data_IF_336789506048
#
_entry.id   IF_336789506048
#
_cell.length_a   1.000
_cell.length_b   1.000
_cell.length_c   1.000
_cell.angle_alpha   90.00
_cell.angle_beta   90.00
_cell.angle_gamma   90.00
#
_symmetry.space_group_name_H-M   'P 1'
#
loop_
_entity.id
_entity.type
_entity.pdbx_description
1 polymer ?
#
# COMPACT_ATOMS: atom_id res chain seq x y z
N UNK A 1 15.23 4.71 -33.07
CA UNK A 1 15.31 4.62 -31.79
C UNK A 1 16.41 4.44 -30.60
N UNK A 2 16.56 5.45 -29.70
CA UNK A 2 17.51 5.55 -29.20
C UNK A 2 17.15 4.51 -27.82
N UNK A 3 17.55 2.92 -27.23
CA UNK A 3 17.38 2.14 -26.22
C UNK A 3 17.60 3.14 -25.45
N UNK A 4 18.78 3.36 -25.19
CA UNK A 4 18.99 4.36 -23.84
C UNK A 4 17.74 5.68 -23.62
N UNK A 5 17.42 6.41 -24.59
CA UNK A 5 16.50 7.53 -24.00
C UNK A 5 15.45 6.67 -22.93
N UNK A 6 14.80 5.81 -24.04
CA UNK A 6 14.15 4.59 -23.51
C UNK A 6 14.39 4.10 -21.83
N UNK A 7 15.23 3.74 -22.06
CA UNK A 7 15.95 3.10 -20.16
C UNK A 7 15.69 4.39 -19.11
N UNK A 8 16.17 5.55 -19.49
CA UNK A 8 16.66 6.42 -18.75
C UNK A 8 14.87 7.32 -18.21
N UNK A 9 13.69 7.03 -19.32
CA UNK A 9 12.62 7.34 -19.12
C UNK A 9 12.23 6.28 -18.24
N UNK A 10 12.43 4.80 -18.79
CA UNK A 10 11.78 3.92 -17.70
C UNK A 10 11.86 4.15 -16.40
N UNK A 11 13.52 4.19 -15.69
CA UNK A 11 14.45 4.38 -14.44
C UNK A 11 13.58 5.79 -13.88
N UNK A 12 13.39 6.83 -14.36
CA UNK A 12 12.73 7.98 -13.69
C UNK A 12 11.19 8.17 -13.51
N UNK A 13 10.62 7.17 -14.60
CA UNK A 13 8.73 6.96 -14.21
C UNK A 13 8.75 6.04 -12.93
N UNK A 14 9.72 4.78 -13.13
CA UNK A 14 9.60 3.66 -11.98
C UNK A 14 10.00 4.33 -10.47
N UNK A 15 10.79 5.45 -10.27
CA UNK A 15 10.78 6.55 -9.38
C UNK A 15 9.69 7.10 -8.62
N UNK A 16 9.03 7.69 -9.81
CA UNK A 16 7.76 7.99 -9.31
C UNK A 16 6.57 7.12 -9.26
N UNK A 17 6.57 6.35 -9.84
CA UNK A 17 5.80 4.91 -9.06
C UNK A 17 6.21 4.40 -7.82
N UNK A 18 7.38 4.44 -7.25
CA UNK A 18 7.36 4.06 -6.11
C UNK A 18 6.81 5.32 -5.15
N UNK A 19 7.48 6.23 -5.38
CA UNK A 19 6.98 7.60 -4.65
C UNK A 19 5.44 7.99 -4.31
N UNK A 20 4.75 7.61 -5.56
CA UNK A 20 3.04 7.39 -5.23
C UNK A 20 2.55 6.45 -4.51
N UNK A 21 3.62 5.16 -4.85
CA UNK A 21 3.06 3.70 -4.44
C UNK A 21 3.26 3.75 -2.59
N UNK A 22 4.33 4.96 -1.92
CA UNK A 22 4.81 5.00 -0.78
C UNK A 22 3.47 5.98 -0.38
N UNK A 23 2.75 7.47 -0.83
CA UNK A 23 2.03 8.25 -0.61
C UNK A 23 0.29 7.12 -0.73
N UNK A 24 0.80 6.45 -1.88
CA UNK A 24 -0.82 5.62 -1.35
C UNK A 24 -0.54 4.58 -0.04
N UNK A 25 0.19 3.80 0.35
CA UNK A 25 0.09 3.19 1.61
C UNK A 25 0.14 3.70 2.67
N UNK A 26 0.41 5.74 3.11
CA UNK A 26 0.87 6.37 3.63
C UNK A 26 -0.95 6.26 3.65
N UNK A 27 -1.96 7.09 2.64
CA UNK A 27 -3.54 7.37 2.64
C UNK A 27 -3.96 5.70 3.00
N UNK A 28 -3.76 5.15 2.70
CA UNK A 28 -4.36 3.63 3.23
C UNK A 28 -4.81 3.61 4.46
N UNK A 29 -3.35 3.09 5.41
CA UNK A 29 -3.50 3.62 6.58
C UNK A 29 -4.04 4.86 7.18
N UNK A 30 -3.58 5.65 7.00
CA UNK A 30 -4.50 6.87 7.61
C UNK A 30 -5.77 6.35 7.63
N UNK A 31 -6.89 6.52 6.22
CA UNK A 31 -7.89 6.28 5.64
C UNK A 31 -8.69 5.12 6.87
N UNK A 32 -7.28 4.07 6.81
CA UNK A 32 -8.48 2.69 7.43
C UNK A 32 -8.27 3.27 9.27
N UNK A 33 -7.28 3.47 9.76
CA UNK A 33 -7.50 3.92 10.98
C UNK A 33 -8.98 4.83 11.45
N UNK A 34 -9.02 6.05 10.07
CA UNK A 34 -10.10 7.14 10.26
C UNK A 34 -11.36 5.98 10.05
N UNK A 35 -11.49 5.40 9.09
CA UNK A 35 -12.77 4.25 9.00
C UNK A 35 -13.05 3.46 10.31
N UNK A 36 -11.91 3.34 11.00
CA UNK A 36 -12.03 2.22 12.37
C UNK A 36 -12.78 3.01 13.66
N UNK A 37 -11.90 4.18 13.32
CA UNK A 37 -12.14 5.35 14.78
C UNK A 37 -13.92 5.33 14.42
N UNK A 38 -14.01 6.18 13.33
CA UNK A 38 -15.79 6.56 12.55
C UNK A 38 -16.58 5.57 13.59
N UNK A 39 -16.17 4.38 12.40
CA UNK A 39 -17.16 3.27 13.32
C UNK A 39 -17.24 2.90 14.17
N UNK A 40 -16.43 2.74 15.07
CA UNK A 40 -16.18 2.54 16.67
C UNK A 40 -17.12 4.24 17.59
N UNK A 41 -16.60 4.97 16.90
CA UNK A 41 -17.73 6.53 17.32
C UNK A 41 -18.67 6.46 16.95
N UNK A 42 -19.50 5.82 16.00
CA UNK A 42 -20.77 5.73 15.11
C UNK A 42 -21.22 4.56 16.07
N UNK A 43 -20.47 3.58 16.74
CA UNK A 43 -21.05 2.32 17.13
C UNK A 43 -21.35 2.02 18.73
N UNK A 44 -21.00 3.34 18.97
CA UNK A 44 -20.72 3.35 20.73
C UNK A 44 -22.18 4.27 21.49
N UNK A 45 -22.65 2.88 21.81
CA UNK A 45 -24.13 3.47 22.58
C UNK A 45 -24.02 4.58 23.16
N UNK A 46 -25.04 5.66 22.96
CA UNK A 46 -25.03 6.59 23.52
C UNK A 46 -25.65 6.60 25.14
N UNK A 47 -24.49 6.66 25.73
CA UNK A 47 -24.48 6.71 27.32
C UNK A 47 -25.24 7.79 27.60
N UNK A 48 -26.46 8.19 28.00
CA UNK A 48 -27.44 8.98 28.55
C UNK A 48 -27.11 9.48 29.73
N UNK A 49 -26.33 9.00 30.44
CA UNK A 49 -25.84 9.26 31.83
C UNK A 49 -25.02 10.21 31.93
N UNK A 50 -23.60 10.16 30.70
CA UNK A 50 -22.40 10.44 30.69
C UNK A 50 -23.24 12.76 30.48
N UNK A 51 -24.05 12.53 29.68
CA UNK A 51 -24.47 13.97 29.02
C UNK A 51 -23.78 14.23 27.87
N UNK A 52 -22.74 13.63 27.19
CA UNK A 52 -21.73 14.14 26.19
C UNK A 52 -21.68 13.09 25.52
N UNK A 53 -21.60 13.02 24.28
CA UNK A 53 -20.93 12.55 22.90
C UNK A 53 -19.86 13.40 23.06
N UNK A 54 -19.03 13.12 23.64
CA UNK A 54 -17.26 13.76 23.68
C UNK A 54 -17.41 14.13 21.85
N UNK A 55 -17.44 14.84 21.50
CA UNK A 55 -17.74 15.52 20.21
C UNK A 55 -16.25 15.07 19.39
N UNK A 56 -15.32 15.93 19.63
CA UNK A 56 -14.10 15.83 18.37
C UNK A 56 -13.12 15.16 19.79
N UNK A 57 -12.89 14.82 20.59
CA UNK A 57 -12.52 15.05 21.94
C UNK A 57 -12.55 13.28 22.33
N UNK A 58 -13.75 12.77 22.10
CA UNK A 58 -14.14 11.37 22.27
C UNK A 58 -13.81 10.56 20.74
N UNK A 59 -13.97 11.22 19.97
CA UNK A 59 -13.49 10.49 18.37
C UNK A 59 -11.86 10.83 18.28
N UNK A 60 -11.71 11.70 18.88
CA UNK A 60 -9.93 11.19 19.22
C UNK A 60 -9.37 10.32 20.80
N UNK A 61 -9.89 10.04 21.25
CA UNK A 61 -10.11 8.71 22.34
C UNK A 61 -10.13 7.76 21.39
N UNK A 62 -11.00 7.88 20.38
CA UNK A 62 -10.98 5.89 19.29
C UNK A 62 -9.70 5.90 18.68
N UNK A 63 -9.27 7.03 18.36
CA UNK A 63 -7.40 6.69 17.85
C UNK A 63 -6.46 6.83 19.01
N UNK A 64 -6.77 5.84 19.97
CA UNK A 64 -5.44 5.53 20.71
C UNK A 64 -4.35 5.03 19.64
N UNK A 65 -3.19 5.46 20.37
CA UNK A 65 -1.99 4.91 19.89
C UNK A 65 -1.38 3.80 19.56
N UNK A 66 -2.44 2.87 20.64
CA UNK A 66 -1.75 1.31 20.57
C UNK A 66 -2.45 0.76 19.18
N UNK A 67 -4.27 1.18 19.77
CA UNK A 67 -4.69 0.52 17.90
C UNK A 67 -4.10 1.05 16.64
N UNK A 68 -4.06 2.71 16.78
CA UNK A 68 -3.18 3.18 15.33
C UNK A 68 -2.02 2.14 15.37
N UNK A 69 -0.94 1.72 15.96
CA UNK A 69 -0.06 1.15 15.81
C UNK A 69 -0.52 -0.29 15.34
N UNK A 70 -1.67 -1.11 15.78
CA UNK A 70 -1.73 -2.10 15.55
C UNK A 70 -2.92 -2.17 13.82
N UNK A 71 -3.48 -1.55 13.89
CA UNK A 71 -3.99 -1.55 12.35
C UNK A 71 -2.77 -1.35 11.62
N UNK A 72 -2.20 -0.22 11.85
CA UNK A 72 -0.57 0.07 11.19
C UNK A 72 -0.14 -1.23 10.37
N UNK A 73 0.41 -1.91 11.52
CA UNK A 73 1.10 -2.77 11.16
C UNK A 73 0.22 -4.36 10.33
N UNK A 74 -0.95 -4.29 10.76
CA UNK A 74 -1.63 -5.12 9.70
C UNK A 74 -1.74 -4.50 7.95
N UNK A 75 -2.02 -3.49 8.13
CA UNK A 75 -2.13 -3.01 6.77
C UNK A 75 -0.56 -2.75 6.30
N UNK A 76 0.42 -2.62 6.78
CA UNK A 76 1.49 -2.11 6.47
C UNK A 76 2.29 -3.85 6.35
N UNK A 77 2.06 -4.58 7.23
CA UNK A 77 2.43 -5.78 6.93
C UNK A 77 1.77 -6.26 5.51
N UNK A 78 0.40 -6.70 5.43
CA UNK A 78 -0.13 -7.29 4.78
C UNK A 78 0.57 -6.44 3.06
N UNK A 79 0.11 -5.38 3.02
CA UNK A 79 1.26 -5.02 1.57
C UNK A 79 2.42 -5.83 1.74
N UNK A 80 3.50 -4.86 2.96
CA UNK A 80 4.57 -5.68 2.67
C UNK A 80 4.73 -7.63 1.73
N UNK A 81 3.91 -7.84 2.06
CA UNK A 81 3.67 -9.24 1.93
C UNK A 81 3.35 -9.55 0.84
N UNK A 82 2.22 -8.53 0.34
CA UNK A 82 1.68 -9.08 -1.52
C UNK A 82 2.98 -8.61 -2.54
N UNK A 83 3.64 -7.35 -1.95
CA UNK A 83 4.74 -6.70 -2.57
C UNK A 83 5.90 -7.64 -2.40
N UNK A 84 6.09 -8.53 -1.43
CA UNK A 84 7.65 -9.27 -1.31
C UNK A 84 7.34 -10.81 -2.77
N UNK A 85 6.14 -11.36 -2.28
CA UNK A 85 5.42 -12.19 -3.49
C UNK A 85 5.66 -11.71 -4.66
N UNK A 86 5.26 -10.56 -4.82
CA UNK A 86 5.31 -9.78 -6.56
C UNK A 86 6.72 -9.75 -6.55
N UNK A 87 7.67 -9.30 -6.04
CA UNK A 87 9.15 -8.83 -6.37
C UNK A 87 9.84 -10.54 -6.54
N UNK A 88 9.64 -11.45 -5.98
CA UNK A 88 9.97 -12.81 -6.18
C UNK A 88 9.40 -13.26 -6.78
N UNK A 89 8.10 -12.99 -7.97
CA UNK A 89 7.86 -13.65 -8.83
C UNK A 89 8.48 -12.91 -10.23
N UNK A 90 8.75 -11.63 -9.80
CA UNK A 90 9.53 -10.61 -10.66
C UNK A 90 10.97 -11.10 -10.98
N UNK A 91 11.36 -11.45 -9.66
CA UNK A 91 12.96 -11.68 -9.76
C UNK A 91 13.89 -13.48 -10.41
N UNK A 92 12.72 -13.54 -10.91
CA UNK A 92 12.74 -14.97 -12.13
C UNK A 92 13.32 -14.32 -13.11
N UNK A 93 13.32 -12.99 -13.24
CA UNK A 93 14.69 -11.99 -14.55
C UNK A 93 13.53 -11.62 -15.98
N UNK A 94 14.22 -11.35 -16.71
CA UNK A 94 14.06 -11.26 -17.96
C UNK A 94 13.14 -12.39 -18.86
N UNK A 95 13.95 -13.50 -18.00
CA UNK A 95 13.12 -14.63 -18.37
C UNK A 95 11.89 -15.03 -18.20
N UNK A 96 11.15 -14.62 -17.63
CA UNK A 96 9.94 -15.03 -17.18
C UNK A 96 8.65 -14.13 -17.63
N UNK A 97 9.29 -13.14 -17.51
CA UNK A 97 8.56 -11.66 -18.14
C UNK A 97 8.71 -11.94 -20.19
N UNK A 98 9.75 -12.59 -20.76
CA UNK A 98 9.84 -12.58 -22.15
C UNK A 98 9.21 -13.92 -22.40
N UNK A 99 9.10 -14.99 -21.76
CA UNK A 99 8.02 -15.87 -21.77
C UNK A 99 6.68 -15.56 -22.00
N UNK A 100 5.92 -14.59 -20.86
CA UNK A 100 4.59 -13.91 -20.76
C UNK A 100 4.58 -13.36 -21.82
N UNK A 101 5.21 -12.24 -22.00
CA UNK A 101 5.07 -11.46 -24.05
C UNK A 101 5.26 -12.45 -25.32
N UNK A 102 5.52 -13.66 -24.81
CA UNK A 102 5.18 -14.74 -26.21
C UNK A 102 6.72 -14.44 -26.75
N UNK A 103 7.75 -14.30 -26.00
CA UNK A 103 9.73 -14.06 -26.48
C UNK A 103 9.77 -15.57 -26.59
N UNK A 104 10.36 -15.95 -28.00
CA UNK A 104 11.04 -17.18 -28.36
C UNK A 104 12.33 -17.10 -28.07
N UNK A 105 13.07 -17.90 -27.77
CA UNK A 105 14.47 -18.04 -27.48
C UNK A 105 15.14 -18.40 -29.30
N UNK A 106 15.65 -17.20 -29.41
CA UNK A 106 16.83 -17.31 -30.36
C UNK A 106 17.99 -17.94 -30.51
N UNK A 107 18.26 -19.28 -30.98
CA UNK A 107 19.03 -20.06 -31.15
C UNK A 107 20.61 -19.74 -31.55
N UNK A 108 21.76 -19.58 -30.82
CA UNK A 108 23.06 -18.85 -31.21
C UNK A 108 23.53 -19.06 -32.59
N UNK A 109 22.72 -19.84 -33.51
CA UNK A 109 23.58 -20.13 -34.36
C UNK A 109 22.53 -19.69 -36.18
N UNK A 110 21.64 -18.14 -35.83
CA UNK A 110 21.15 -17.31 -37.06
C UNK A 110 21.55 -16.03 -36.68
#
# INVERSE_FOLDING_TARGET
MDFFAQQDLARRNARLLVILFTLAVIGLVLLTNLLVAGFLFFSEDYNVYAGSRGGWTGFLQQLSWERFGTISLVVIGSVLLVSLVKWLQLSAGGKAIAETLGAEKVLPQT
#
